data_IF_264945137141
#
_entry.id   IF_264945137141
#
_cell.length_a   1.000
_cell.length_b   1.000
_cell.length_c   1.000
_cell.angle_alpha   90.00
_cell.angle_beta   90.00
_cell.angle_gamma   90.00
#
_symmetry.space_group_name_H-M   'P 1'
#
loop_
_entity.id
_entity.type
_entity.pdbx_description
1 polymer ?
#
# COMPACT_ATOMS: atom_id res chain seq x y z
N UNK A 1 -44.64 31.42 -71.80
CA UNK A 1 -44.82 29.57 -72.35
C UNK A 1 -43.02 28.76 -72.35
N UNK A 2 -42.82 28.36 -71.77
CA UNK A 2 -41.22 27.97 -71.76
C UNK A 2 -40.25 28.57 -70.11
N UNK A 3 -40.21 27.82 -69.08
CA UNK A 3 -38.95 26.61 -68.97
C UNK A 3 -37.58 27.10 -68.66
N UNK A 4 -36.59 27.28 -67.84
CA UNK A 4 -36.49 26.34 -66.81
C UNK A 4 -35.00 26.81 -66.08
N UNK A 5 -34.78 26.04 -64.98
CA UNK A 5 -34.02 25.97 -63.95
C UNK A 5 -32.26 26.68 -64.25
N UNK A 6 -31.49 27.11 -63.44
CA UNK A 6 -30.17 26.87 -63.25
C UNK A 6 -29.80 27.08 -61.89
N UNK A 7 -29.71 26.12 -61.25
CA UNK A 7 -28.99 26.11 -59.89
C UNK A 7 -27.56 26.54 -59.62
N UNK A 8 -27.37 27.56 -58.74
CA UNK A 8 -26.37 27.74 -58.46
C UNK A 8 -25.74 27.03 -57.00
N UNK A 9 -25.30 26.22 -57.20
CA UNK A 9 -24.52 25.69 -55.70
C UNK A 9 -23.55 26.48 -55.12
N UNK A 10 -23.41 27.25 -54.26
CA UNK A 10 -22.44 27.81 -53.84
C UNK A 10 -21.62 27.23 -52.79
N UNK A 11 -20.27 26.79 -53.10
CA UNK A 11 -19.47 25.79 -52.17
C UNK A 11 -18.69 27.23 -51.02
N UNK A 12 -19.68 27.06 -49.86
CA UNK A 12 -19.66 27.76 -48.76
C UNK A 12 -18.33 26.74 -48.00
N UNK A 13 -17.07 27.35 -48.38
CA UNK A 13 -16.07 26.75 -47.47
C UNK A 13 -15.97 27.35 -46.05
N UNK A 14 -16.73 26.69 -44.98
CA UNK A 14 -16.39 26.99 -43.95
C UNK A 14 -15.16 26.67 -43.18
N UNK A 15 -13.81 27.75 -43.03
CA UNK A 15 -12.89 27.24 -42.03
C UNK A 15 -13.21 27.59 -40.95
N UNK A 16 -12.99 26.15 -40.36
CA UNK A 16 -13.32 25.96 -39.15
C UNK A 16 -11.78 26.27 -38.36
N UNK A 17 -11.65 27.98 -37.76
CA UNK A 17 -10.54 28.03 -36.88
C UNK A 17 -10.81 27.73 -35.94
N UNK A 18 -10.14 26.54 -35.53
CA UNK A 18 -9.74 25.85 -33.93
C UNK A 18 -8.76 26.77 -33.12
N UNK A 19 -9.60 27.91 -32.49
CA UNK A 19 -8.71 28.23 -31.69
C UNK A 19 -7.96 27.23 -30.46
N UNK A 20 -6.73 26.82 -30.66
CA UNK A 20 -6.17 26.70 -29.30
C UNK A 20 -6.30 27.42 -28.32
N UNK A 21 -7.24 27.76 -27.00
CA UNK A 21 -7.54 27.67 -25.83
C UNK A 21 -6.26 27.41 -24.88
N UNK A 22 -5.47 27.97 -24.82
CA UNK A 22 -4.58 27.30 -23.83
C UNK A 22 -5.04 26.56 -22.93
N UNK A 23 -5.76 25.79 -22.25
CA UNK A 23 -5.78 25.43 -20.85
C UNK A 23 -4.91 25.36 -19.93
N UNK A 24 -4.81 26.56 -18.81
CA UNK A 24 -4.30 26.39 -17.97
C UNK A 24 -4.31 25.15 -17.02
N UNK A 25 -2.96 24.50 -16.34
CA UNK A 25 -3.09 23.47 -15.53
C UNK A 25 -4.03 23.96 -14.80
N UNK A 26 -5.46 22.94 -14.22
CA UNK A 26 -6.30 22.95 -13.67
C UNK A 26 -5.90 22.43 -12.58
N UNK A 27 -5.33 23.72 -11.06
CA UNK A 27 -5.03 22.79 -10.06
C UNK A 27 -6.28 22.16 -9.58
N UNK A 28 -5.81 20.81 -8.69
CA UNK A 28 -6.85 20.25 -7.89
C UNK A 28 -7.63 20.63 -6.66
N UNK A 29 -8.85 21.23 -6.90
CA UNK A 29 -9.62 21.54 -6.14
C UNK A 29 -9.11 21.54 -4.45
N UNK A 30 -8.70 22.45 -3.76
CA UNK A 30 -8.62 22.33 -2.25
C UNK A 30 -9.38 21.16 -1.69
N UNK A 31 -8.67 20.46 -1.10
CA UNK A 31 -9.28 19.31 -0.41
C UNK A 31 -10.19 19.78 1.15
N UNK A 32 -11.00 20.36 0.80
CA UNK A 32 -11.70 20.25 1.64
C UNK A 32 -12.23 18.93 2.75
N UNK A 33 -12.42 19.31 4.36
CA UNK A 33 -13.09 18.26 5.07
C UNK A 33 -13.82 16.92 4.51
N UNK A 34 -13.37 16.51 4.70
CA UNK A 34 -14.61 15.13 3.54
C UNK A 34 -15.40 14.77 4.87
N UNK A 35 -16.69 15.34 4.47
CA UNK A 35 -17.43 15.36 5.14
C UNK A 35 -18.60 14.15 4.67
N UNK A 36 -18.62 13.50 5.24
CA UNK A 36 -19.36 11.76 4.93
C UNK A 36 -20.68 12.35 5.34
N UNK A 37 -21.55 11.57 5.01
CA UNK A 37 -23.12 11.41 5.34
C UNK A 37 -23.89 11.78 7.05
N UNK A 38 -24.20 12.42 7.38
CA UNK A 38 -24.36 12.60 8.83
C UNK A 38 -25.29 11.74 9.39
N UNK A 39 -24.66 10.20 9.56
CA UNK A 39 -25.17 9.01 9.76
C UNK A 39 -23.61 8.52 10.78
N UNK A 40 -23.74 8.55 11.73
CA UNK A 40 -22.71 8.43 13.11
C UNK A 40 -22.55 6.81 12.51
N UNK A 41 -21.37 6.72 11.87
CA UNK A 41 -21.07 4.75 12.25
C UNK A 41 -21.24 4.52 13.41
N UNK A 42 -22.32 3.37 13.16
CA UNK A 42 -23.07 2.95 14.65
C UNK A 42 -21.69 2.59 15.30
N UNK A 43 -21.45 2.63 16.40
CA UNK A 43 -20.98 2.75 17.87
C UNK A 43 -20.18 1.11 17.68
N UNK A 44 -18.86 1.27 16.94
CA UNK A 44 -17.82 -0.66 16.72
C UNK A 44 -18.32 -1.07 18.50
N UNK A 45 -19.09 -1.92 19.10
CA UNK A 45 -18.76 -2.75 19.67
C UNK A 45 -17.73 -3.44 19.81
N UNK A 46 -16.57 -3.19 20.26
CA UNK A 46 -15.18 -3.98 20.35
C UNK A 46 -15.77 -4.89 21.65
N UNK A 47 -15.25 -6.06 21.46
CA UNK A 47 -15.75 -7.21 22.46
C UNK A 47 -14.44 -7.62 23.70
N UNK A 48 -14.44 -7.78 24.39
CA UNK A 48 -13.29 -7.87 25.52
C UNK A 48 -12.43 -9.01 25.02
N UNK A 49 -11.69 -8.78 24.26
CA UNK A 49 -10.16 -10.00 23.83
C UNK A 49 -10.30 -10.97 24.30
N UNK A 50 -10.35 -12.03 23.90
CA UNK A 50 -9.66 -13.72 24.09
C UNK A 50 -8.35 -13.99 24.16
N UNK A 51 -7.91 -14.95 24.39
CA UNK A 51 -6.61 -15.56 23.83
C UNK A 51 -5.74 -14.32 23.24
N UNK A 52 -5.33 -13.84 24.07
CA UNK A 52 -3.97 -12.62 23.97
C UNK A 52 -2.91 -13.47 24.18
N UNK A 53 -2.02 -13.84 23.46
CA UNK A 53 -0.82 -14.49 23.40
C UNK A 53 0.53 -14.07 23.52
N UNK A 54 0.40 -12.94 22.58
CA UNK A 54 1.35 -12.06 23.03
C UNK A 54 1.45 -10.60 22.90
N UNK A 55 0.36 -10.04 22.81
CA UNK A 55 -0.05 -8.92 23.34
C UNK A 55 -0.58 -8.92 24.52
N UNK A 56 -0.45 -7.24 25.24
CA UNK A 56 -1.10 -7.72 26.98
C UNK A 56 -1.77 -7.75 27.31
N UNK A 57 -2.19 -8.41 27.98
CA UNK A 57 -3.43 -9.62 28.50
C UNK A 57 -5.04 -8.27 28.75
N UNK A 58 -4.37 -7.34 29.50
CA UNK A 58 -4.90 -6.24 30.32
C UNK A 58 -5.71 -5.17 29.13
N UNK A 59 -5.05 -5.14 27.62
CA UNK A 59 -5.51 -4.63 26.71
C UNK A 59 -7.06 -4.66 26.67
N UNK A 60 -7.70 -3.67 26.54
CA UNK A 60 -9.55 -3.56 25.79
C UNK A 60 -9.49 -3.69 24.54
N UNK A 61 -10.86 -4.45 24.36
CA UNK A 61 -11.09 -4.19 22.87
C UNK A 61 -10.60 -3.14 21.81
N UNK A 62 -10.95 -2.17 22.27
CA UNK A 62 -10.76 -0.67 21.08
C UNK A 62 -8.86 -0.82 21.61
N UNK A 63 -8.65 -1.06 21.91
CA UNK A 63 -6.83 -1.16 21.90
C UNK A 63 -6.55 -1.75 21.20
N UNK A 64 -6.92 -2.76 20.68
CA UNK A 64 -6.28 -4.37 20.16
C UNK A 64 -7.19 -3.95 19.07
N UNK A 65 -8.62 -3.62 18.84
CA UNK A 65 -8.69 -3.64 17.61
C UNK A 65 -7.96 -2.02 16.66
N UNK A 66 -7.37 -1.28 17.49
CA UNK A 66 -6.22 -0.36 17.19
C UNK A 66 -5.25 -0.94 16.37
N UNK A 67 -4.79 -2.17 17.12
CA UNK A 67 -3.80 -2.61 16.58
C UNK A 67 -3.91 -3.84 15.51
N UNK A 68 -4.89 -4.50 15.61
CA UNK A 68 -5.54 -5.23 14.59
C UNK A 68 -5.67 -4.56 13.19
N UNK A 69 -6.07 -2.93 13.12
CA UNK A 69 -6.22 -1.66 12.28
C UNK A 69 -5.02 -1.91 11.51
N UNK A 70 -3.64 -1.45 12.11
CA UNK A 70 -2.48 -1.59 11.61
C UNK A 70 -1.54 -2.26 11.04
N UNK A 71 -2.16 -3.67 11.73
CA UNK A 71 -1.82 -5.09 10.53
C UNK A 71 -2.62 -4.96 9.56
N UNK A 72 -4.02 -5.07 9.57
CA UNK A 72 -4.68 -4.88 7.88
C UNK A 72 -4.08 -3.71 6.79
N UNK A 73 -4.00 -2.52 7.50
CA UNK A 73 -3.03 -2.05 6.77
C UNK A 73 -1.75 -2.45 5.93
N UNK A 74 -0.75 -2.45 6.80
CA UNK A 74 0.65 -3.42 7.09
C UNK A 74 0.54 -4.93 5.53
N UNK A 75 -0.43 -5.41 6.01
CA UNK A 75 -0.67 -6.55 4.92
C UNK A 75 -1.51 -6.12 3.63
N UNK A 76 -2.43 -5.47 3.91
CA UNK A 76 -3.75 -5.36 2.58
C UNK A 76 -4.65 -6.59 2.78
N UNK A 77 -5.07 -6.71 4.23
CA UNK A 77 -5.61 -7.76 4.20
C UNK A 77 -6.98 -7.20 5.21
N UNK A 78 -8.13 -8.31 5.10
CA UNK A 78 -9.32 -7.72 6.02
C UNK A 78 -8.82 -8.69 7.20
N UNK A 79 -10.22 -8.32 8.08
CA UNK A 79 -10.01 -9.36 9.34
C UNK A 79 -10.19 -10.92 9.39
N UNK A 80 -11.42 -11.18 8.55
CA UNK A 80 -11.37 -12.51 7.36
C UNK A 80 -10.29 -13.19 7.34
N UNK A 81 -9.13 -12.74 7.20
CA UNK A 81 -7.71 -13.04 6.63
C UNK A 81 -7.15 -13.75 7.91
N UNK A 82 -7.31 -13.30 8.69
CA UNK A 82 -6.51 -14.53 9.91
C UNK A 82 -7.50 -14.49 10.72
N UNK A 83 -8.67 -14.41 11.08
CA UNK A 83 -9.98 -14.61 12.25
C UNK A 83 -11.11 -15.20 11.78
N UNK A 84 -11.88 -16.08 12.04
CA UNK A 84 -13.33 -17.21 12.03
C UNK A 84 -14.24 -16.06 11.93
N UNK A 85 -14.55 -15.66 11.00
CA UNK A 85 -16.09 -15.49 10.61
C UNK A 85 -17.43 -16.02 10.94
N UNK A 86 -18.24 -15.36 11.39
CA UNK A 86 -19.29 -15.89 11.59
C UNK A 86 -20.27 -15.90 10.26
N UNK A 87 -21.66 -16.06 10.45
CA UNK A 87 -22.27 -15.88 8.62
C UNK A 87 -22.39 -14.78 8.20
N UNK A 88 -21.91 -14.04 8.43
CA UNK A 88 -21.56 -12.27 7.89
C UNK A 88 -20.12 -11.80 8.33
N UNK A 89 -19.58 -12.17 7.04
CA UNK A 89 -18.27 -11.44 7.23
C UNK A 89 -17.88 -9.75 7.47
N UNK A 90 -19.00 -9.00 7.17
CA UNK A 90 -19.40 -7.35 7.38
C UNK A 90 -19.53 -7.54 8.28
N UNK A 91 -20.80 -8.69 9.26
CA UNK A 91 -20.98 -8.22 10.49
C UNK A 91 -19.69 -8.70 11.96
N UNK A 92 -18.66 -7.57 12.37
CA UNK A 92 -18.18 -8.03 12.76
C UNK A 92 -17.94 -8.89 14.53
N UNK A 93 -19.68 -8.48 14.77
CA UNK A 93 -19.79 -9.21 16.25
C UNK A 93 -20.05 -10.47 16.03
N UNK A 94 -19.98 -11.10 14.89
CA UNK A 94 -20.37 -12.40 14.46
C UNK A 94 -19.05 -13.30 14.58
N UNK A 95 -18.00 -12.88 15.48
CA UNK A 95 -16.58 -12.77 14.38
C UNK A 95 -16.19 -14.14 15.47
N UNK A 96 -15.62 -15.31 15.24
CA UNK A 96 -14.94 -15.77 16.74
C UNK A 96 -13.23 -15.15 16.15
N UNK A 97 -13.00 -13.78 17.09
CA UNK A 97 -11.62 -13.58 17.20
C UNK A 97 -10.87 -14.20 18.38
N UNK A 98 -11.06 -15.56 18.93
CA UNK A 98 -10.15 -16.08 19.74
C UNK A 98 -9.90 -17.22 19.26
N UNK A 99 -10.59 -18.17 18.54
CA UNK A 99 -10.34 -19.44 17.61
C UNK A 99 -8.51 -18.84 17.20
N UNK A 100 -8.30 -20.03 16.98
CA UNK A 100 -6.95 -20.48 16.27
C UNK A 100 -6.88 -21.35 15.53
N UNK A 101 -7.98 -21.26 14.71
CA UNK A 101 -8.10 -22.64 13.37
C UNK A 101 -7.64 -21.91 12.32
N UNK A 102 -7.44 -20.05 11.77
CA UNK A 102 -6.81 -19.96 11.33
C UNK A 102 -5.11 -19.80 11.10
N UNK A 103 -4.47 -20.74 10.35
CA UNK A 103 -3.13 -20.68 10.06
C UNK A 103 -2.69 -19.10 10.40
N UNK A 104 -2.88 -18.43 9.42
CA UNK A 104 -2.15 -16.98 8.83
C UNK A 104 -2.40 -16.31 10.77
N UNK A 105 -3.35 -16.83 11.42
CA UNK A 105 -3.05 -15.72 13.10
C UNK A 105 -2.06 -16.69 13.90
N UNK A 106 -2.12 -17.91 13.68
CA UNK A 106 -0.66 -17.94 14.29
C UNK A 106 0.74 -17.67 13.83
N UNK A 107 0.82 -17.61 12.33
CA UNK A 107 1.83 -16.71 11.34
C UNK A 107 2.08 -15.82 12.06
N UNK A 108 0.84 -14.76 11.85
CA UNK A 108 0.87 -13.16 12.52
C UNK A 108 1.30 -13.30 14.39
N UNK A 109 1.05 -13.85 15.26
CA UNK A 109 1.65 -14.14 16.36
C UNK A 109 3.26 -14.33 16.39
N UNK A 110 3.52 -15.01 15.35
CA UNK A 110 5.28 -15.29 15.20
C UNK A 110 5.65 -14.26 14.44
N UNK A 111 5.06 -13.71 13.76
CA UNK A 111 5.61 -12.44 13.17
C UNK A 111 5.93 -10.94 13.88
N UNK A 112 4.35 -11.35 14.77
CA UNK A 112 4.56 -9.91 16.26
C UNK A 112 5.55 -10.26 16.80
N UNK A 113 6.08 -11.63 17.49
CA UNK A 113 7.44 -11.77 18.31
C UNK A 113 8.69 -11.37 17.52
N UNK A 114 8.89 -11.70 16.07
CA UNK A 114 10.32 -11.57 15.55
C UNK A 114 9.92 -10.23 15.18
N UNK A 115 8.86 -9.20 15.10
CA UNK A 115 8.94 -7.72 15.33
C UNK A 115 9.11 -7.11 16.27
N UNK A 116 9.27 -7.57 17.48
CA UNK A 116 9.20 -7.41 18.58
C UNK A 116 10.65 -7.92 19.19
N UNK A 117 11.48 -9.12 18.59
CA UNK A 117 12.74 -8.53 18.77
C UNK A 117 13.92 -8.57 17.93
N UNK A 118 13.10 -7.72 16.56
CA UNK A 118 13.99 -6.90 15.72
C UNK A 118 14.02 -5.25 16.59
N UNK A 119 13.11 -5.14 17.22
CA UNK A 119 13.26 -3.72 17.67
C UNK A 119 14.07 -3.39 18.95
N UNK A 120 13.96 -4.37 19.33
CA UNK A 120 14.24 -4.78 21.23
C UNK A 120 15.82 -4.31 20.64
N UNK A 121 16.18 -5.52 19.78
CA UNK A 121 18.09 -5.57 19.22
C UNK A 121 18.52 -5.07 18.45
N UNK A 122 17.74 -3.81 18.04
CA UNK A 122 18.17 -2.97 16.71
C UNK A 122 19.10 -2.15 17.04
N UNK A 123 20.16 -2.17 16.79
CA UNK A 123 21.36 -1.36 16.47
C UNK A 123 21.30 0.22 17.08
N UNK A 124 22.09 0.74 17.99
CA UNK A 124 21.43 2.23 18.80
C UNK A 124 22.35 3.30 17.97
N UNK A 125 23.37 2.76 17.05
CA UNK A 125 24.57 3.62 16.35
C UNK A 125 24.13 3.48 14.58
N UNK A 126 22.73 3.15 14.90
CA UNK A 126 22.04 2.87 12.89
C UNK A 126 21.26 3.62 12.60
N UNK A 127 21.42 4.83 12.09
CA UNK A 127 20.62 5.66 11.62
C UNK A 127 19.50 6.31 12.80
N UNK A 128 18.90 7.41 12.28
CA UNK A 128 18.02 8.63 13.18
C UNK A 128 17.27 7.39 14.10
N UNK A 129 17.05 7.96 15.23
CA UNK A 129 16.00 7.34 16.12
C UNK A 129 14.87 7.34 15.80
N UNK A 130 13.70 6.76 15.66
CA UNK A 130 12.56 7.08 15.62
C UNK A 130 12.01 7.86 17.00
N UNK A 131 11.21 8.43 16.46
CA UNK A 131 9.97 9.44 17.51
C UNK A 131 9.55 8.96 18.25
N UNK A 132 9.27 9.39 19.35
CA UNK A 132 9.30 9.12 21.25
C UNK A 132 7.75 8.30 20.33
N UNK A 133 7.99 7.08 21.23
CA UNK A 133 6.43 5.74 21.10
C UNK A 133 6.80 5.44 19.79
N UNK A 134 7.20 5.73 18.56
CA UNK A 134 7.33 5.03 17.26
C UNK A 134 8.41 3.42 17.82
N UNK A 135 8.04 2.80 16.23
CA UNK A 135 9.36 1.65 16.36
C UNK A 135 10.16 1.83 15.02
N UNK A 136 11.02 1.48 15.02
CA UNK A 136 11.95 0.92 14.10
C UNK A 136 11.77 0.21 13.05
N UNK A 137 11.25 -1.00 13.31
CA UNK A 137 11.01 -1.73 12.09
C UNK A 137 9.51 -2.15 12.43
N UNK A 138 8.50 -1.88 11.56
CA UNK A 138 7.13 -2.47 11.09
C UNK A 138 6.25 -3.29 10.56
N UNK A 139 5.47 -3.72 10.82
CA UNK A 139 5.00 -5.10 9.40
C UNK A 139 5.27 -4.02 8.29
N UNK A 140 4.82 -2.90 8.05
CA UNK A 140 4.99 -1.74 6.67
C UNK A 140 5.95 -1.85 6.51
N UNK A 141 7.26 -1.81 6.75
CA UNK A 141 8.30 -2.31 6.67
C UNK A 141 8.81 -3.22 5.68
N UNK A 142 8.46 -4.59 5.76
CA UNK A 142 8.45 -5.73 4.87
C UNK A 142 7.11 -5.60 3.50
N UNK A 143 6.09 -5.94 4.81
CA UNK A 143 4.63 -6.06 3.85
C UNK A 143 4.29 -4.98 2.44
N UNK A 144 4.57 -3.74 3.19
CA UNK A 144 4.24 -2.77 2.16
C UNK A 144 2.73 -2.92 1.62
N UNK A 145 1.93 -2.95 2.14
CA UNK A 145 0.45 -3.09 1.64
C UNK A 145 0.04 -4.76 1.16
N UNK A 146 1.03 -5.53 1.23
CA UNK A 146 1.02 -6.55 0.36
C UNK A 146 1.12 -7.79 1.43
N UNK A 147 -0.04 -9.39 1.09
CA UNK A 147 0.49 -10.03 1.81
C UNK A 147 1.66 -11.10 2.23
N UNK A 148 2.41 -10.85 1.29
CA UNK A 148 3.16 -11.22 1.17
C UNK A 148 4.54 -10.55 0.49
N UNK A 149 5.76 -9.91 1.44
CA UNK A 149 6.71 -9.20 0.99
C UNK A 149 7.90 -9.84 0.00
N UNK A 150 7.39 -8.38 -1.06
CA UNK A 150 8.85 -8.44 -1.72
C UNK A 150 10.21 -8.88 -1.33
N UNK A 151 10.36 -9.96 -1.80
CA UNK A 151 11.82 -10.66 -1.81
C UNK A 151 12.97 -10.28 -3.09
N UNK A 152 12.17 -9.97 -3.79
CA UNK A 152 13.14 -9.60 -5.17
C UNK A 152 12.94 -7.70 -5.49
N UNK A 153 13.79 -7.28 -6.28
CA UNK A 153 13.51 -5.88 -6.47
C UNK A 153 12.84 -5.74 -7.41
N UNK A 154 11.59 -5.22 -7.20
CA UNK A 154 10.76 -4.68 -8.96
C UNK A 154 11.78 -4.19 -10.11
N UNK A 155 11.70 -5.19 -11.00
CA UNK A 155 11.71 -4.58 -12.26
C UNK A 155 11.91 -3.47 -13.12
N UNK A 156 13.05 -2.86 -13.06
CA UNK A 156 12.95 -1.30 -13.47
C UNK A 156 12.43 -1.84 -14.62
N UNK A 157 11.84 -0.57 -15.52
CA UNK A 157 10.81 -0.66 -16.56
C UNK A 157 11.94 0.22 -17.73
N UNK A 158 12.68 -0.21 -18.59
CA UNK A 158 14.29 0.38 -19.03
C UNK A 158 15.26 -0.11 -18.61
N UNK A 159 14.90 -1.35 -17.36
CA UNK A 159 16.77 -1.79 -16.95
C UNK A 159 17.45 -2.76 -17.63
N UNK A 160 18.92 -2.63 -17.43
CA UNK A 160 19.46 -3.66 -18.29
C UNK A 160 18.89 -4.93 -18.36
N UNK A 161 18.39 -5.44 -18.73
CA UNK A 161 17.29 -7.28 -18.72
C UNK A 161 16.33 -6.68 -19.24
N UNK A 162 15.60 -5.29 -19.17
CA UNK A 162 13.88 -5.38 -19.87
C UNK A 162 13.97 -6.29 -21.34
N UNK A 163 13.07 -6.89 -21.91
CA UNK A 163 12.94 -7.18 -23.18
C UNK A 163 12.58 -5.77 -24.18
N UNK A 164 13.82 -5.43 -25.21
CA UNK A 164 13.91 -4.71 -26.11
C UNK A 164 15.24 -3.43 -25.35
N UNK A 165 15.40 -3.89 -24.17
CA UNK A 165 16.52 -2.94 -23.67
C UNK A 165 17.36 -2.65 -24.72
N UNK A 166 17.89 -1.76 -25.61
CA UNK A 166 19.05 -1.97 -26.42
C UNK A 166 20.33 -2.89 -25.68
N UNK A 167 20.98 -3.66 -26.02
CA UNK A 167 22.35 -4.02 -25.18
C UNK A 167 22.84 -3.33 -25.21
N UNK A 168 23.47 -2.58 -23.50
CA UNK A 168 24.10 -1.89 -23.17
C UNK A 168 24.97 -2.41 -23.10
N UNK A 169 26.59 -1.56 -23.28
CA UNK A 169 28.31 -2.28 -23.18
C UNK A 169 27.52 -2.80 -21.51
N UNK A 170 28.29 -4.08 -21.55
CA UNK A 170 28.49 -4.74 -20.35
C UNK A 170 29.37 -3.92 -19.27
N UNK A 171 28.55 -3.42 -18.18
CA UNK A 171 29.14 -2.60 -17.43
C UNK A 171 30.71 -2.43 -16.98
N UNK A 172 31.00 -1.46 -17.89
CA UNK A 172 32.06 -0.86 -17.32
C UNK A 172 31.72 0.33 -16.42
N UNK A 173 32.59 -0.09 -15.21
CA UNK A 173 32.43 0.91 -14.26
C UNK A 173 32.88 1.98 -14.53
N UNK A 174 32.69 3.56 -14.49
CA UNK A 174 32.88 4.70 -14.78
C UNK A 174 34.76 4.90 -14.58
N UNK A 175 35.30 5.31 -15.25
CA UNK A 175 36.78 5.48 -14.59
C UNK A 175 37.30 6.37 -13.53
N UNK A 176 38.07 5.89 -12.56
CA UNK A 176 38.37 6.24 -11.55
C UNK A 176 37.23 6.05 -10.34
N UNK A 177 36.29 5.24 -10.28
CA UNK A 177 36.05 4.58 -8.94
C UNK A 177 36.64 2.79 -8.48
N UNK A 178 37.21 3.32 -7.05
CA UNK A 178 38.29 1.88 -6.76
C UNK A 178 36.96 1.08 -6.41
N UNK A 179 37.30 -0.31 -7.00
CA UNK A 179 36.59 -2.02 -6.69
C UNK A 179 36.41 -1.92 -5.60
N UNK A 180 35.45 -2.49 -5.52
CA UNK A 180 34.74 -2.88 -3.64
C UNK A 180 35.58 -3.48 -3.25
N UNK A 181 35.39 -3.49 -1.61
CA UNK A 181 36.56 -4.42 -1.17
C UNK A 181 36.00 -5.79 -0.87
N UNK A 182 37.42 -6.25 -0.93
CA UNK A 182 36.95 -7.83 -0.66
C UNK A 182 36.06 -8.30 0.13
N UNK A 183 34.79 -9.54 0.04
CA UNK A 183 34.00 -9.78 0.47
C UNK A 183 34.65 -10.59 1.58
N UNK A 184 34.33 -10.51 3.29
CA UNK A 184 35.19 -11.28 4.20
C UNK A 184 34.91 -12.58 3.50
N UNK A 185 35.35 -13.50 4.00
CA UNK A 185 35.03 -15.25 4.29
C UNK A 185 33.76 -15.73 5.12
N UNK A 186 33.39 -16.49 4.63
CA UNK A 186 31.61 -17.07 4.99
C UNK A 186 32.19 -17.53 6.18
N UNK A 187 31.49 -17.43 7.10
CA UNK A 187 32.07 -17.92 8.55
C UNK A 187 30.99 -18.88 8.24
#
# INVERSE_FOLDING_TARGET
>A
MSRGLASVAALVWLGVSATVAAQAPQAPPPGGPQGGPPGGRPPMNFPTPKNLQVLPKEMDGRAVAGVMRGFTQALGVRCVYCHVPGANEQDLGTYDFASDEKANKKEARSMLKFTMALNRDFPTDVGDPPAEGERRVTCWTCHRGEKEPQTRRPEQPGGPGAPGAPGGPGGALPPGQPGPPPRPPAI
#
